data_IF_482085389266
#
_entry.id   IF_482085389266
#
_cell.length_a   1.000
_cell.length_b   1.000
_cell.length_c   1.000
_cell.angle_alpha   90.00
_cell.angle_beta   90.00
_cell.angle_gamma   90.00
#
_symmetry.space_group_name_H-M   'P 1'
#
loop_
_entity.id
_entity.type
_entity.pdbx_description
1 polymer ?
#
# COMPACT_ATOMS: atom_id res chain seq x y z
N UNK A 1 -36.74 74.43 1.93
CA UNK A 1 -37.53 74.27 3.06
C UNK A 1 -37.56 72.82 4.22
N UNK A 2 -36.95 72.98 5.10
CA UNK A 2 -37.42 73.26 5.84
C UNK A 2 -38.04 71.65 7.21
N UNK A 3 -37.25 71.27 7.98
CA UNK A 3 -37.08 71.25 9.78
C UNK A 3 -39.11 71.20 9.78
N UNK A 4 -39.11 70.47 11.37
CA UNK A 4 -38.66 70.41 12.08
C UNK A 4 -39.57 69.15 13.32
N UNK A 5 -39.25 68.03 13.62
CA UNK A 5 -39.57 67.99 15.54
C UNK A 5 -40.91 68.15 15.86
N UNK A 6 -40.87 66.67 16.49
CA UNK A 6 -41.29 67.06 18.21
C UNK A 6 -42.77 66.27 18.52
N UNK A 7 -42.72 65.97 19.19
CA UNK A 7 -43.28 65.52 20.62
C UNK A 7 -44.55 64.64 20.43
N UNK A 8 -44.50 63.07 21.28
CA UNK A 8 -43.90 63.35 22.67
C UNK A 8 -44.99 62.52 23.89
N UNK A 9 -44.66 62.07 24.19
CA UNK A 9 -45.32 61.26 25.80
C UNK A 9 -46.65 59.81 25.51
N UNK A 10 -46.28 58.89 26.15
CA UNK A 10 -46.10 58.21 27.55
C UNK A 10 -47.63 58.02 28.02
N UNK A 11 -47.73 56.53 28.13
CA UNK A 11 -48.07 55.97 29.45
C UNK A 11 -48.32 54.46 29.26
N UNK A 12 -47.87 54.11 30.20
CA UNK A 12 -47.32 52.33 31.05
C UNK A 12 -49.03 51.54 30.59
N UNK A 13 -48.34 50.18 30.09
CA UNK A 13 -49.77 49.58 31.38
C UNK A 13 -48.49 48.03 31.24
N UNK A 14 -47.97 47.39 32.34
CA UNK A 14 -47.23 46.45 33.16
C UNK A 14 -47.81 45.54 31.83
N UNK A 15 -46.67 44.29 31.92
CA UNK A 15 -46.87 42.85 32.78
C UNK A 15 -45.52 42.05 32.70
N UNK A 16 -44.99 41.86 33.86
CA UNK A 16 -44.06 40.92 34.25
C UNK A 16 -44.65 38.82 33.57
N UNK A 17 -43.54 38.79 33.08
CA UNK A 17 -43.94 36.77 32.92
C UNK A 17 -42.31 36.36 33.00
N UNK A 18 -41.54 36.22 33.88
CA UNK A 18 -41.09 34.49 34.18
C UNK A 18 -39.91 34.64 32.69
N UNK A 19 -38.36 34.88 33.58
CA UNK A 19 -37.33 34.50 32.98
C UNK A 19 -37.28 32.74 32.96
N UNK A 20 -37.57 32.16 31.62
CA UNK A 20 -37.16 30.69 31.87
C UNK A 20 -35.78 30.11 31.20
N UNK A 21 -35.00 29.77 32.25
CA UNK A 21 -33.78 29.56 32.24
C UNK A 21 -33.27 28.75 31.05
N UNK A 22 -32.77 28.63 29.62
CA UNK A 22 -31.97 28.00 28.96
C UNK A 22 -31.19 27.31 29.23
N UNK A 23 -31.50 26.00 29.67
CA UNK A 23 -30.64 25.01 29.54
C UNK A 23 -30.31 24.32 28.41
N UNK A 24 -28.88 25.19 28.51
CA UNK A 24 -27.91 23.94 27.26
C UNK A 24 -27.78 22.74 27.26
N UNK A 25 -28.11 21.79 26.06
CA UNK A 25 -27.89 20.23 26.48
C UNK A 25 -26.33 20.00 26.13
N UNK A 26 -25.91 19.32 26.93
CA UNK A 26 -24.39 18.96 27.42
C UNK A 26 -23.99 18.29 25.78
N UNK A 27 -22.59 19.00 25.48
CA UNK A 27 -22.22 18.38 24.23
C UNK A 27 -21.64 16.47 24.68
N UNK A 28 -22.45 15.93 24.08
CA UNK A 28 -22.10 14.43 24.04
C UNK A 28 -20.92 14.17 22.98
N UNK A 29 -19.43 13.80 23.22
CA UNK A 29 -18.73 13.96 22.43
C UNK A 29 -18.98 12.73 21.34
N UNK A 30 -19.40 12.75 20.02
CA UNK A 30 -19.17 11.31 19.45
C UNK A 30 -18.15 10.90 19.13
N UNK A 31 -17.30 9.85 19.53
CA UNK A 31 -16.33 9.27 19.05
C UNK A 31 -16.00 9.06 17.35
N UNK A 32 -15.19 9.97 16.94
CA UNK A 32 -15.37 10.37 15.39
C UNK A 32 -14.82 8.47 14.87
N UNK A 33 -15.82 8.57 14.17
CA UNK A 33 -15.91 7.62 13.14
C UNK A 33 -15.06 7.73 12.28
N UNK A 34 -14.04 7.04 12.13
CA UNK A 34 -12.87 6.89 11.49
C UNK A 34 -13.42 6.37 10.34
N UNK A 35 -14.07 6.66 9.64
CA UNK A 35 -14.17 6.49 7.80
C UNK A 35 -12.82 5.91 7.33
N UNK A 36 -13.01 4.74 7.30
CA UNK A 36 -11.75 4.38 6.53
C UNK A 36 -12.55 4.34 4.91
N UNK A 37 -11.73 5.42 3.96
CA UNK A 37 -12.27 5.11 2.67
C UNK A 37 -12.01 3.98 1.66
N UNK A 38 -11.91 2.93 2.33
CA UNK A 38 -11.17 1.77 1.81
C UNK A 38 -12.24 1.11 0.85
N UNK A 39 -13.27 1.00 -0.25
CA UNK A 39 -13.46 0.65 -0.40
C UNK A 39 -15.00 1.44 -1.75
N UNK A 40 -13.92 2.72 -2.35
CA UNK A 40 -13.74 2.56 -4.13
C UNK A 40 -12.75 2.17 -4.81
N UNK A 41 -13.24 1.54 -6.19
CA UNK A 41 -12.76 0.31 -6.88
C UNK A 41 -11.10 0.39 -6.76
N UNK A 42 -10.63 -0.33 -6.54
CA UNK A 42 -9.03 -0.15 -6.71
C UNK A 42 -9.18 -0.72 -8.16
N UNK A 43 -7.96 0.17 -9.22
CA UNK A 43 -7.59 -0.40 -10.56
C UNK A 43 -6.20 -0.01 -10.46
N UNK A 44 -5.82 -1.34 -11.18
CA UNK A 44 -4.43 -1.83 -11.43
C UNK A 44 -4.33 -1.65 -12.96
N UNK A 45 -3.04 -0.65 -12.51
CA UNK A 45 -2.82 -0.18 -14.13
C UNK A 45 -1.71 -1.21 -14.29
N UNK A 46 -1.23 -1.52 -15.68
CA UNK A 46 -0.19 -2.50 -16.00
C UNK A 46 0.76 -1.53 -17.36
N UNK A 47 1.88 -1.73 -17.05
CA UNK A 47 3.26 -0.78 -17.71
C UNK A 47 3.75 -2.08 -18.22
N UNK A 48 4.88 -1.94 -19.70
CA UNK A 48 5.30 -2.61 -20.01
C UNK A 48 6.95 -2.42 -19.61
N UNK A 49 7.91 -3.43 -19.71
CA UNK A 49 9.17 -3.05 -19.36
C UNK A 49 9.47 -3.71 -20.25
N UNK A 50 11.23 -3.22 -20.43
CA UNK A 50 11.98 -3.78 -21.58
C UNK A 50 12.03 -5.08 -21.53
N UNK A 51 11.97 -5.66 -20.57
CA UNK A 51 12.33 -6.98 -20.47
C UNK A 51 10.72 -7.71 -20.79
N UNK A 52 10.60 -8.47 -21.96
CA UNK A 52 8.96 -9.37 -22.26
C UNK A 52 8.70 -9.91 -21.56
N UNK A 53 9.92 -10.84 -20.58
CA UNK A 53 9.14 -11.71 -19.73
C UNK A 53 8.69 -10.85 -18.31
N UNK A 54 8.32 -9.79 -18.33
CA UNK A 54 8.45 -9.06 -17.06
C UNK A 54 6.74 -7.68 -17.49
N UNK A 55 6.30 -8.24 -16.52
CA UNK A 55 5.58 -7.02 -16.59
C UNK A 55 4.84 -6.01 -15.47
N UNK A 56 4.79 -4.74 -15.18
CA UNK A 56 4.58 -3.93 -13.93
C UNK A 56 3.34 -3.78 -13.76
N UNK A 57 2.60 -3.96 -12.41
CA UNK A 57 1.61 -3.82 -11.73
C UNK A 57 1.52 -2.48 -11.26
N UNK A 58 0.54 -1.80 -11.36
CA UNK A 58 0.57 -0.18 -10.36
C UNK A 58 -0.72 -0.80 -9.51
N UNK A 59 -1.02 -0.55 -8.39
CA UNK A 59 -2.23 -1.03 -7.75
C UNK A 59 -3.10 0.42 -7.46
N UNK A 60 -2.26 1.99 -7.84
CA UNK A 60 -2.40 2.68 -6.91
C UNK A 60 -2.18 3.19 -5.31
N UNK A 61 -1.62 2.60 -4.72
CA UNK A 61 -1.14 2.47 -3.34
C UNK A 61 0.57 1.88 -3.41
N UNK A 62 0.27 2.52 -2.14
CA UNK A 62 1.74 2.22 -1.34
C UNK A 62 1.53 0.65 -1.44
N UNK A 63 3.23 -0.01 -1.52
CA UNK A 63 3.03 -1.49 -1.43
C UNK A 63 3.95 -2.05 -0.55
N UNK A 64 5.23 -1.09 -0.52
CA UNK A 64 6.32 -1.27 0.30
C UNK A 64 6.92 0.44 0.52
N UNK A 65 7.07 0.84 1.80
CA UNK A 65 7.09 1.95 2.73
C UNK A 65 8.50 3.03 1.30
N UNK A 66 9.74 1.87 1.38
CA UNK A 66 10.63 3.06 1.33
C UNK A 66 11.61 1.90 0.90
N UNK A 67 11.30 0.37 1.15
CA UNK A 67 12.42 -0.52 0.68
C UNK A 67 11.86 -1.40 -0.90
N UNK A 68 12.78 -1.66 -1.25
CA UNK A 68 12.19 -3.11 -2.05
C UNK A 68 12.67 -4.37 -1.81
N UNK A 69 11.72 -5.27 -2.66
CA UNK A 69 11.55 -7.10 -2.04
C UNK A 69 12.13 -7.18 -3.40
N UNK A 70 12.76 -8.18 -3.76
CA UNK A 70 12.56 -9.72 -4.74
C UNK A 70 12.59 -10.86 -4.34
N UNK A 71 11.56 -11.85 -4.83
CA UNK A 71 11.39 -12.84 -4.63
C UNK A 71 11.20 -13.67 -6.11
N UNK A 72 12.98 -14.52 -5.48
CA UNK A 72 13.15 -15.09 -7.12
C UNK A 72 12.54 -16.87 -7.11
N UNK A 73 11.84 -16.98 -5.20
CA UNK A 73 11.67 -18.30 -5.08
C UNK A 73 10.23 -18.14 -4.64
N UNK A 74 9.26 -19.32 -4.19
CA UNK A 74 8.62 -19.16 -3.51
C UNK A 74 8.78 -19.56 -2.31
N UNK A 75 10.03 -20.05 -1.35
CA UNK A 75 10.03 -20.08 -0.26
C UNK A 75 10.42 -18.75 0.22
N UNK A 76 11.09 -18.13 -0.56
CA UNK A 76 11.32 -16.96 -0.58
C UNK A 76 10.63 -15.52 -0.06
N UNK A 77 9.41 -16.27 -0.77
CA UNK A 77 8.00 -15.38 -0.45
C UNK A 77 7.29 -15.59 1.07
N UNK A 78 7.93 -16.65 1.86
CA UNK A 78 7.78 -16.67 3.13
C UNK A 78 7.08 -15.67 4.03
N UNK A 79 8.09 -14.56 4.09
CA UNK A 79 7.66 -13.04 4.11
C UNK A 79 6.83 -12.44 4.19
N UNK A 80 6.07 -12.74 2.45
CA UNK A 80 4.71 -11.50 2.24
C UNK A 80 3.76 -12.25 2.27
N UNK A 81 2.49 -11.91 2.65
CA UNK A 81 1.18 -13.31 2.31
C UNK A 81 1.24 -12.94 0.76
N UNK A 82 1.32 -11.50 0.26
CA UNK A 82 1.22 -10.81 -0.89
C UNK A 82 2.06 -11.86 -2.36
N UNK A 83 3.18 -11.91 -1.94
CA UNK A 83 4.13 -12.58 -2.70
C UNK A 83 3.49 -14.14 -2.60
N UNK A 84 3.63 -14.52 -1.51
CA UNK A 84 2.56 -16.28 -1.69
C UNK A 84 1.64 -16.10 -2.31
N UNK A 85 0.84 -15.53 -2.16
CA UNK A 85 -0.58 -15.60 -3.07
C UNK A 85 0.21 -15.48 -4.74
N UNK A 86 0.83 -14.86 -5.32
CA UNK A 86 1.21 -14.05 -6.60
C UNK A 86 2.25 -15.75 -7.03
N UNK A 87 2.68 -16.08 -6.39
CA UNK A 87 3.65 -17.36 -6.52
C UNK A 87 2.16 -18.81 -6.57
N UNK A 88 0.80 -18.65 -6.05
CA UNK A 88 0.30 -19.91 -6.66
C UNK A 88 -0.27 -19.92 -7.66
N UNK A 89 -0.43 -18.57 -8.50
CA UNK A 89 -0.32 -18.54 -9.42
C UNK A 89 0.39 -19.21 -10.91
N UNK A 90 -0.08 -20.42 -11.53
CA UNK A 90 1.28 -20.67 -12.67
C UNK A 90 1.29 -20.15 -13.46
N UNK A 91 3.02 -20.19 -13.45
CA UNK A 91 3.46 -19.59 -14.92
C UNK A 91 4.23 -18.40 -14.60
N UNK A 92 4.01 -17.69 -12.72
CA UNK A 92 5.12 -17.26 -11.89
C UNK A 92 6.52 -17.47 -11.85
N UNK A 93 7.03 -16.96 -12.09
CA UNK A 93 8.79 -17.32 -11.92
C UNK A 93 9.40 -16.32 -11.04
N UNK A 94 8.88 -14.76 -10.87
CA UNK A 94 9.72 -14.35 -9.59
C UNK A 94 8.78 -12.96 -9.56
N UNK A 95 8.71 -12.24 -8.18
CA UNK A 95 7.80 -11.37 -8.21
C UNK A 95 8.84 -10.37 -7.24
N UNK A 96 8.86 -9.02 -7.63
CA UNK A 96 9.58 -7.55 -7.06
C UNK A 96 8.78 -6.30 -6.71
N UNK A 97 8.75 -6.59 -5.38
CA UNK A 97 8.13 -5.27 -4.96
C UNK A 97 8.71 -4.11 -4.96
N UNK A 98 8.17 -2.81 -5.66
CA UNK A 98 8.60 -1.18 -5.37
C UNK A 98 7.75 -0.84 -4.10
N UNK A 99 8.09 0.32 -4.27
CA UNK A 99 7.48 1.75 -3.22
C UNK A 99 5.75 1.09 -3.64
N UNK A 100 5.67 1.66 -4.97
CA UNK A 100 4.07 1.52 -5.50
C UNK A 100 4.04 0.46 -6.22
N UNK A 101 4.36 -0.23 -7.05
CA UNK A 101 4.34 -0.73 -8.02
C UNK A 101 5.22 -2.51 -7.70
N UNK A 102 4.69 -3.70 -8.41
CA UNK A 102 4.76 -5.06 -8.91
C UNK A 102 5.31 -5.39 -9.82
N UNK A 103 6.63 -5.87 -10.02
CA UNK A 103 6.88 -6.09 -11.16
C UNK A 103 6.27 -7.95 -11.11
N UNK A 104 6.10 -8.68 -12.28
CA UNK A 104 6.04 -9.96 -12.36
C UNK A 104 6.67 -10.58 -13.31
N UNK A 105 7.39 -11.80 -13.29
CA UNK A 105 8.17 -12.21 -14.67
C UNK A 105 7.79 -13.38 -14.31
N UNK A 106 7.20 -13.97 -15.93
CA UNK A 106 6.73 -15.33 -16.07
C UNK A 106 7.75 -15.99 -16.55
N UNK A 107 7.54 -17.57 -16.08
CA UNK A 107 8.58 -18.73 -16.14
C UNK A 107 8.56 -18.70 -17.80
N UNK A 108 8.17 -18.84 -18.96
CA UNK A 108 8.31 -19.45 -20.41
C UNK A 108 7.40 -18.21 -21.17
N UNK A 109 9.15 -17.66 -22.45
CA UNK A 109 8.12 -17.06 -23.12
C UNK A 109 6.91 -16.90 -23.86
N UNK A 110 6.57 -18.47 -24.08
CA UNK A 110 5.10 -18.81 -24.26
C UNK A 110 4.11 -18.67 -24.02
N UNK A 111 4.14 -18.03 -22.42
CA UNK A 111 3.08 -18.05 -21.76
C UNK A 111 2.55 -16.59 -21.93
N UNK A 112 0.75 -16.65 -22.25
CA UNK A 112 0.50 -15.63 -22.80
C UNK A 112 -0.02 -14.31 -21.35
N UNK A 113 0.36 -13.21 -21.46
CA UNK A 113 -0.13 -12.31 -20.17
C UNK A 113 -1.26 -12.20 -20.48
N UNK A 114 -2.04 -12.64 -21.33
CA UNK A 114 -3.85 -12.14 -21.11
C UNK A 114 -4.55 -13.00 -20.29
N UNK A 115 -4.02 -14.27 -20.18
CA UNK A 115 -4.08 -15.50 -18.87
C UNK A 115 -3.35 -15.59 -17.93
N UNK A 116 -2.36 -14.72 -17.34
CA UNK A 116 -1.64 -14.65 -16.02
C UNK A 116 -2.36 -13.32 -15.45
N UNK A 117 -2.53 -12.03 -16.44
CA UNK A 117 -3.33 -10.99 -15.55
C UNK A 117 -4.94 -11.20 -15.17
N UNK A 118 -5.74 -12.05 -14.97
CA UNK A 118 -6.93 -11.81 -14.54
C UNK A 118 -6.33 -12.64 -13.31
N UNK A 119 -6.05 -13.80 -12.70
CA UNK A 119 -5.22 -13.79 -11.70
C UNK A 119 -4.96 -13.25 -10.69
N UNK A 120 -3.45 -12.72 -11.25
CA UNK A 120 -2.68 -11.54 -11.06
C UNK A 120 -3.82 -10.65 -9.86
N UNK A 121 -4.43 -9.93 -11.16
CA UNK A 121 -5.66 -8.40 -10.59
C UNK A 121 -6.21 -9.33 -9.49
N UNK A 122 -6.78 -10.50 -9.08
CA UNK A 122 -7.72 -11.01 -8.60
C UNK A 122 -6.84 -11.62 -6.58
N UNK A 123 -5.47 -11.86 -7.35
CA UNK A 123 -4.64 -11.93 -5.99
C UNK A 123 -4.33 -10.63 -5.51
N UNK A 124 -3.97 -9.29 -5.96
CA UNK A 124 -3.73 -8.18 -5.58
C UNK A 124 -4.76 -7.73 -4.79
N UNK A 125 -6.02 -7.42 -5.79
CA UNK A 125 -7.12 -6.65 -5.33
C UNK A 125 -7.97 -7.48 -3.81
N UNK A 126 -7.60 -9.13 -3.70
CA UNK A 126 -7.75 -9.75 -2.33
C UNK A 126 -7.36 -9.74 -1.62
N UNK A 127 -5.93 -9.55 -1.69
CA UNK A 127 -5.07 -9.18 -0.53
C UNK A 127 -4.91 -7.78 0.27
N UNK A 128 -4.91 -6.62 -0.77
CA UNK A 128 -5.92 -5.44 -0.42
C UNK A 128 -6.94 -4.78 0.13
N UNK A 129 -7.56 -5.93 -0.20
CA UNK A 129 -9.39 -6.14 0.49
C UNK A 129 -9.31 -6.67 1.96
N UNK A 130 -8.38 -7.58 2.08
CA UNK A 130 -7.73 -8.61 3.54
C UNK A 130 -7.07 -7.23 4.50
N UNK A 131 -6.55 -5.99 4.02
CA UNK A 131 -5.60 -5.44 5.30
C UNK A 131 -4.74 -6.53 5.83
N UNK A 132 -4.28 -7.45 5.14
CA UNK A 132 -2.85 -8.01 5.65
C UNK A 132 -2.04 -6.97 5.57
N UNK A 133 -1.06 -7.37 6.60
CA UNK A 133 0.61 -6.64 6.27
C UNK A 133 1.41 -7.17 4.68
N UNK A 134 2.08 -6.56 3.82
CA UNK A 134 2.68 -6.70 2.69
C UNK A 134 3.45 -7.52 2.86
N UNK A 135 4.61 -6.84 3.99
CA UNK A 135 5.65 -7.95 4.86
C UNK A 135 5.19 -8.13 6.54
N UNK A 136 5.40 -9.44 6.47
CA UNK A 136 5.57 -9.91 8.18
C UNK A 136 6.67 -10.28 8.47
N UNK A 137 7.54 -9.30 9.63
CA UNK A 137 8.66 -9.50 9.92
C UNK A 137 9.03 -11.20 10.29
N UNK A 138 8.65 -12.01 9.83
CA UNK A 138 9.25 -13.22 10.05
C UNK A 138 10.16 -13.46 9.01
N UNK A 139 11.47 -12.67 9.03
CA UNK A 139 12.07 -13.35 8.68
C UNK A 139 13.01 -14.55 8.32
N UNK A 140 12.94 -14.88 6.97
CA UNK A 140 13.54 -16.30 6.95
C UNK A 140 14.82 -16.53 7.61
N UNK A 141 15.22 -16.80 8.45
CA UNK A 141 16.24 -17.45 9.58
C UNK A 141 17.29 -18.11 8.35
N UNK A 142 17.79 -17.13 7.39
CA UNK A 142 19.24 -17.28 6.87
C UNK A 142 20.18 -18.10 7.65
N UNK A 143 20.10 -19.20 7.84
CA UNK A 143 21.56 -20.02 8.31
C UNK A 143 22.74 -19.73 7.68
N UNK A 144 22.62 -19.08 6.21
CA UNK A 144 23.51 -18.18 5.37
C UNK A 144 24.28 -17.02 6.37
N UNK A 145 24.54 -17.52 7.56
CA UNK A 145 26.11 -16.19 7.84
C UNK A 145 27.32 -16.59 6.66
N UNK A 146 27.68 -15.76 6.22
CA UNK A 146 28.58 -15.86 5.90
C UNK A 146 29.55 -16.40 6.95
N UNK A 147 29.97 -17.25 6.77
CA UNK A 147 30.93 -18.06 7.38
C UNK A 147 32.63 -17.47 6.87
N UNK A 148 33.10 -17.24 7.74
CA UNK A 148 34.66 -17.10 7.06
C UNK A 148 35.03 -17.42 6.35
N UNK A 149 34.61 -18.94 5.56
CA UNK A 149 34.99 -19.74 4.59
C UNK A 149 34.57 -19.19 3.55
N UNK A 150 33.59 -18.34 3.06
CA UNK A 150 33.11 -17.36 1.83
C UNK A 150 34.55 -16.57 1.59
N UNK A 151 35.38 -15.65 2.20
CA UNK A 151 36.34 -14.81 1.82
C UNK A 151 37.68 -16.14 1.22
N UNK A 152 38.08 -17.17 1.51
CA UNK A 152 38.89 -17.75 1.14
C UNK A 152 38.62 -18.26 -0.03
N UNK A 153 37.23 -18.75 -0.60
CA UNK A 153 36.81 -19.02 -1.77
C UNK A 153 37.10 -18.25 -2.72
N UNK A 154 36.17 -16.51 -2.55
CA UNK A 154 35.94 -15.71 -2.80
C UNK A 154 37.81 -15.37 -3.30
N UNK A 155 38.77 -15.60 -2.61
CA UNK A 155 39.76 -15.88 -3.10
C UNK A 155 40.84 -15.75 -3.70
N UNK A 156 40.46 -17.53 -3.78
CA UNK A 156 41.05 -18.29 -4.45
C UNK A 156 40.07 -18.17 -6.36
N UNK A 157 39.14 -17.48 -6.52
CA UNK A 157 38.10 -17.45 -7.64
C UNK A 157 39.51 -15.97 -8.33
N UNK A 158 39.45 -14.98 -7.28
CA UNK A 158 40.31 -13.77 -8.09
C UNK A 158 41.18 -14.03 -8.64
N UNK A 159 42.60 -14.71 -7.95
CA UNK A 159 43.65 -16.01 -8.66
C UNK A 159 43.31 -15.98 -9.41
N UNK A 160 42.26 -17.04 -9.73
CA UNK A 160 42.06 -17.82 -10.88
C UNK A 160 41.96 -16.73 -12.19
N UNK A 161 40.99 -15.81 -12.25
CA UNK A 161 40.80 -14.86 -13.22
C UNK A 161 41.80 -13.83 -13.68
N UNK A 162 43.16 -13.98 -13.12
CA UNK A 162 43.90 -12.81 -13.01
C UNK A 162 44.98 -13.45 -14.46
N UNK A 163 45.10 -14.85 -14.59
CA UNK A 163 45.84 -15.93 -14.97
C UNK A 163 45.08 -16.12 -16.48
N UNK A 164 44.12 -15.76 -16.47
CA UNK A 164 43.78 -15.66 -18.03
C UNK A 164 43.09 -14.43 -19.16
N UNK A 165 43.84 -13.06 -18.33
CA UNK A 165 43.04 -11.55 -18.85
C UNK A 165 44.92 -10.82 -18.79
N UNK A 166 45.71 -11.51 -19.51
CA UNK A 166 47.23 -10.78 -20.35
C UNK A 166 46.84 -10.94 -21.79
#
# INVERSE_FOLDING_TARGET
>A
FCQMLLKGHNWSTRQSFHQLVQKKPSLLSLPSAVWNPTARGMFIQTQDTPNPNSLKFIPGREVLESRTMEFSTPAAAFCSPLARQLFRIEGVKSVFFGPDFITITKESEDLDWNLLKPDIYAAIMDFFASGLPVVTDEAPRTDTAASEEDDEVVLMIKELLDTRIR
#
